data_IF_424838888011
#
_entry.id   IF_424838888011
#
_cell.length_a   1.000
_cell.length_b   1.000
_cell.length_c   1.000
_cell.angle_alpha   90.00
_cell.angle_beta   90.00
_cell.angle_gamma   90.00
#
_symmetry.space_group_name_H-M   'P 1'
#
loop_
_entity.id
_entity.type
_entity.pdbx_description
1 polymer ?
#
# COMPACT_ATOMS: atom_id res chain seq x y z
N UNK A 1 -90.61 -32.79 -31.91
CA UNK A 1 -89.52 -32.92 -31.35
C UNK A 1 -88.20 -31.91 -31.56
N UNK A 2 -87.66 -31.89 -30.38
CA UNK A 2 -86.66 -30.74 -30.40
C UNK A 2 -84.98 -30.74 -30.52
N UNK A 3 -84.18 -29.90 -30.57
CA UNK A 3 -82.88 -30.36 -30.47
C UNK A 3 -82.44 -29.38 -29.22
N UNK A 4 -81.35 -29.67 -28.28
CA UNK A 4 -81.30 -29.16 -27.45
C UNK A 4 -79.86 -29.09 -27.58
N UNK A 5 -79.54 -26.68 -26.77
CA UNK A 5 -78.64 -26.37 -27.58
C UNK A 5 -77.36 -26.27 -27.69
N UNK A 6 -76.53 -27.11 -26.72
CA UNK A 6 -75.53 -27.89 -26.63
C UNK A 6 -74.59 -28.74 -27.79
N UNK A 7 -75.39 -29.86 -27.65
CA UNK A 7 -74.85 -31.16 -28.19
C UNK A 7 -76.25 -31.29 -29.21
N UNK A 8 -76.94 -30.39 -29.86
CA UNK A 8 -77.83 -30.82 -30.83
C UNK A 8 -78.97 -32.57 -30.63
N UNK A 9 -79.26 -32.80 -29.12
CA UNK A 9 -79.66 -34.06 -29.00
C UNK A 9 -80.96 -34.13 -29.39
N UNK A 10 -81.43 -34.68 -29.97
CA UNK A 10 -83.23 -35.05 -30.01
C UNK A 10 -83.98 -35.36 -29.15
N UNK A 11 -84.37 -34.41 -28.85
CA UNK A 11 -85.28 -34.64 -27.34
C UNK A 11 -87.03 -34.68 -28.01
N UNK A 12 -88.08 -35.84 -27.58
CA UNK A 12 -89.12 -35.76 -27.75
C UNK A 12 -90.14 -34.69 -27.33
N UNK A 13 -91.06 -34.18 -27.68
CA UNK A 13 -92.10 -33.78 -26.95
C UNK A 13 -93.21 -34.36 -26.40
N UNK A 14 -93.41 -33.82 -25.31
CA UNK A 14 -94.62 -34.64 -24.64
C UNK A 14 -95.48 -36.02 -25.31
N UNK A 15 -96.09 -35.62 -26.19
CA UNK A 15 -96.88 -36.48 -27.42
C UNK A 15 -96.12 -37.46 -28.32
N UNK A 16 -94.97 -36.99 -29.08
CA UNK A 16 -93.94 -37.72 -29.60
C UNK A 16 -93.66 -39.10 -29.31
N UNK A 17 -93.95 -39.94 -29.75
CA UNK A 17 -93.73 -41.51 -29.48
C UNK A 17 -91.73 -41.53 -29.28
N UNK A 18 -91.49 -42.52 -28.43
CA UNK A 18 -89.82 -42.52 -28.16
C UNK A 18 -89.61 -43.45 -29.05
N UNK A 19 -88.40 -42.80 -30.00
CA UNK A 19 -87.42 -43.53 -31.42
C UNK A 19 -86.69 -44.45 -30.08
N UNK A 20 -85.85 -45.33 -30.47
CA UNK A 20 -85.25 -45.84 -29.67
C UNK A 20 -83.33 -45.85 -30.70
N UNK A 21 -84.06 -45.21 -32.21
CA UNK A 21 -82.74 -45.09 -32.60
C UNK A 21 -82.37 -43.65 -32.65
N UNK A 22 -83.55 -42.54 -32.16
CA UNK A 22 -82.93 -41.09 -32.03
C UNK A 22 -82.09 -41.00 -30.28
N UNK A 23 -82.54 -42.05 -29.92
CA UNK A 23 -81.58 -42.37 -28.34
C UNK A 23 -80.13 -43.17 -28.73
N UNK A 24 -79.71 -43.68 -29.77
CA UNK A 24 -78.72 -44.25 -29.90
C UNK A 24 -77.68 -43.08 -30.50
N UNK A 25 -78.57 -42.65 -31.62
CA UNK A 25 -77.84 -41.20 -32.09
C UNK A 25 -77.45 -40.46 -31.01
N UNK A 26 -78.04 -40.13 -30.05
CA UNK A 26 -77.82 -39.13 -28.87
C UNK A 26 -76.49 -39.25 -28.11
N UNK A 27 -76.47 -41.38 -27.83
CA UNK A 27 -75.46 -41.65 -27.14
C UNK A 27 -74.20 -41.64 -27.85
N UNK A 28 -74.39 -41.68 -29.15
CA UNK A 28 -73.09 -41.65 -30.15
C UNK A 28 -72.05 -40.00 -30.27
N UNK A 29 -73.36 -39.00 -30.37
CA UNK A 29 -72.97 -37.68 -29.83
C UNK A 29 -72.63 -37.24 -28.78
N UNK A 30 -73.11 -37.75 -27.55
CA UNK A 30 -72.42 -37.51 -26.02
C UNK A 30 -71.51 -38.18 -25.96
N UNK A 31 -70.84 -39.27 -26.39
CA UNK A 31 -69.86 -40.38 -26.15
C UNK A 31 -68.69 -39.38 -26.89
N UNK A 32 -68.85 -39.13 -28.54
CA UNK A 32 -68.00 -38.13 -29.29
C UNK A 32 -67.60 -36.61 -28.16
N UNK A 33 -68.66 -36.01 -27.81
CA UNK A 33 -68.63 -34.63 -27.29
C UNK A 33 -68.15 -34.36 -25.72
N UNK A 34 -68.32 -35.61 -25.16
CA UNK A 34 -67.90 -35.82 -23.96
C UNK A 34 -66.38 -36.22 -24.17
N UNK A 35 -65.85 -37.24 -24.33
CA UNK A 35 -64.27 -37.48 -24.88
C UNK A 35 -63.35 -35.78 -24.80
N UNK A 36 -64.05 -35.22 -25.91
CA UNK A 36 -63.52 -33.61 -26.14
C UNK A 36 -63.66 -32.65 -24.46
N UNK A 37 -64.13 -33.34 -23.70
CA UNK A 37 -63.84 -32.68 -22.39
C UNK A 37 -62.66 -33.47 -21.52
N UNK A 38 -62.00 -32.36 -20.86
CA UNK A 38 -60.31 -33.07 -20.23
C UNK A 38 -61.34 -34.10 -19.22
N UNK A 39 -60.18 -35.25 -19.46
CA UNK A 39 -60.78 -36.42 -18.65
C UNK A 39 -59.73 -35.96 -16.94
N UNK A 40 -60.29 -36.68 -15.45
CA UNK A 40 -60.23 -36.52 -14.11
C UNK A 40 -58.55 -36.59 -14.08
N UNK A 41 -58.30 -37.49 -15.30
CA UNK A 41 -56.85 -37.99 -15.71
C UNK A 41 -55.68 -37.02 -16.19
N UNK A 42 -56.17 -35.76 -17.13
CA UNK A 42 -55.38 -34.93 -17.08
C UNK A 42 -54.99 -34.82 -18.67
N UNK A 43 -55.57 -35.36 -19.77
CA UNK A 43 -55.62 -35.84 -21.36
C UNK A 43 -56.65 -34.79 -21.46
N UNK A 44 -55.50 -32.77 -21.39
CA UNK A 44 -56.06 -31.78 -22.32
C UNK A 44 -55.62 -31.04 -23.56
N UNK A 45 -55.31 -32.25 -24.57
CA UNK A 45 -54.36 -32.50 -25.56
C UNK A 45 -54.87 -30.94 -26.62
N UNK A 46 -56.31 -31.10 -26.55
CA UNK A 46 -56.71 -29.86 -27.52
C UNK A 46 -57.54 -28.63 -27.02
N UNK A 47 -57.08 -28.77 -25.90
CA UNK A 47 -57.93 -27.88 -24.88
C UNK A 47 -57.51 -26.63 -25.20
N UNK A 48 -58.13 -25.29 -25.90
CA UNK A 48 -57.48 -24.19 -25.84
C UNK A 48 -58.38 -23.19 -24.60
N UNK A 49 -57.43 -22.66 -23.83
CA UNK A 49 -57.57 -21.63 -22.91
C UNK A 49 -57.51 -19.88 -23.36
N UNK A 50 -58.14 -19.14 -23.58
CA UNK A 50 -57.74 -17.66 -23.87
C UNK A 50 -57.53 -17.23 -22.02
N UNK A 51 -56.47 -16.54 -22.17
CA UNK A 51 -55.25 -16.70 -20.64
C UNK A 51 -54.71 -15.10 -20.92
N UNK A 52 -54.67 -14.00 -19.88
CA UNK A 52 -54.10 -13.13 -19.80
C UNK A 52 -52.87 -13.05 -19.09
N UNK A 53 -51.86 -12.09 -19.58
CA UNK A 53 -50.88 -12.31 -17.85
C UNK A 53 -50.93 -11.43 -17.08
N UNK A 54 -50.80 -12.08 -16.01
CA UNK A 54 -51.41 -11.45 -14.36
C UNK A 54 -50.34 -10.40 -14.43
N UNK A 55 -51.17 -9.00 -13.30
CA UNK A 55 -49.70 -7.58 -12.98
C UNK A 55 -49.03 -8.19 -11.66
N UNK A 56 -49.06 -9.22 -11.37
CA UNK A 56 -48.46 -9.91 -10.09
C UNK A 56 -47.58 -10.62 -10.22
N UNK A 57 -46.78 -11.09 -9.13
CA UNK A 57 -46.17 -12.71 -8.95
C UNK A 57 -46.99 -13.11 -7.81
N UNK A 58 -47.59 -14.12 -8.19
CA UNK A 58 -48.34 -15.34 -7.22
C UNK A 58 -48.45 -16.18 -7.39
N UNK A 59 -48.34 -16.87 -5.96
CA UNK A 59 -48.39 -18.51 -5.82
C UNK A 59 -50.20 -19.13 -6.76
N UNK A 60 -49.68 -20.09 -7.32
CA UNK A 60 -50.68 -20.85 -7.90
C UNK A 60 -51.59 -21.84 -6.52
N UNK A 61 -52.80 -21.54 -6.72
CA UNK A 61 -53.88 -21.92 -5.76
C UNK A 61 -54.69 -23.13 -6.10
N UNK A 62 -55.42 -24.17 -5.43
CA UNK A 62 -55.66 -25.55 -5.72
C UNK A 62 -57.58 -24.65 -5.78
N UNK A 63 -57.95 -24.70 -6.99
CA UNK A 63 -59.30 -25.15 -7.35
C UNK A 63 -59.36 -23.74 -8.34
N UNK A 64 -58.82 -22.87 -8.75
CA UNK A 64 -58.30 -21.16 -8.94
C UNK A 64 -58.42 -21.87 -10.99
N UNK A 65 -59.14 -21.01 -11.44
CA UNK A 65 -59.67 -20.92 -12.89
C UNK A 65 -58.06 -21.33 -13.94
N UNK A 66 -58.04 -22.35 -14.82
CA UNK A 66 -57.17 -23.20 -15.53
C UNK A 66 -56.69 -21.25 -16.17
N UNK A 67 -57.39 -20.67 -16.64
CA UNK A 67 -57.02 -19.40 -17.36
C UNK A 67 -56.01 -18.56 -16.27
N UNK A 68 -56.54 -18.04 -15.01
CA UNK A 68 -55.81 -17.55 -13.88
C UNK A 68 -54.59 -17.84 -13.66
N UNK A 69 -54.53 -19.34 -13.78
CA UNK A 69 -52.62 -20.31 -13.81
C UNK A 69 -52.12 -20.12 -14.42
N UNK A 70 -52.52 -19.70 -15.85
CA UNK A 70 -51.71 -19.55 -16.91
C UNK A 70 -51.31 -18.07 -16.97
N UNK A 71 -51.90 -17.54 -16.71
CA UNK A 71 -51.94 -16.26 -16.36
C UNK A 71 -50.56 -15.84 -15.72
N UNK A 72 -50.63 -16.61 -14.28
CA UNK A 72 -49.69 -16.41 -13.28
C UNK A 72 -48.21 -16.83 -14.03
N UNK A 73 -48.40 -17.98 -14.45
CA UNK A 73 -47.52 -18.57 -14.76
C UNK A 73 -46.45 -17.80 -16.05
N UNK A 74 -47.45 -17.08 -16.86
CA UNK A 74 -46.81 -16.27 -17.97
C UNK A 74 -46.13 -15.10 -17.32
N UNK A 75 -46.50 -14.16 -16.39
CA UNK A 75 -45.58 -13.36 -15.53
C UNK A 75 -44.59 -13.84 -14.78
N UNK A 76 -44.89 -15.52 -13.87
CA UNK A 76 -43.22 -15.88 -13.46
C UNK A 76 -42.45 -16.09 -15.05
N UNK A 77 -42.68 -16.37 -16.39
CA UNK A 77 -41.86 -16.27 -17.48
C UNK A 77 -41.48 -14.86 -17.78
N UNK A 78 -42.15 -13.83 -17.74
CA UNK A 78 -41.57 -12.57 -18.26
C UNK A 78 -41.05 -12.36 -17.58
N UNK A 79 -41.36 -12.42 -15.86
CA UNK A 79 -40.10 -11.77 -15.29
C UNK A 79 -38.94 -12.30 -14.94
N UNK A 80 -38.66 -13.88 -15.15
CA UNK A 80 -37.34 -14.61 -14.56
C UNK A 80 -36.82 -14.45 -16.17
N UNK A 81 -37.53 -14.41 -17.48
CA UNK A 81 -36.86 -14.70 -18.81
C UNK A 81 -35.19 -13.82 -18.73
N UNK A 82 -34.98 -12.48 -18.26
CA UNK A 82 -34.37 -12.19 -18.59
C UNK A 82 -33.09 -13.06 -18.03
N UNK A 83 -32.91 -13.21 -16.14
CA UNK A 83 -32.05 -13.68 -15.50
C UNK A 83 -32.23 -15.59 -15.83
N UNK A 84 -33.16 -16.04 -16.23
CA UNK A 84 -32.51 -17.39 -16.67
C UNK A 84 -32.26 -17.93 -17.87
N UNK A 85 -32.69 -16.85 -18.77
CA UNK A 85 -31.50 -17.28 -20.05
C UNK A 85 -30.49 -16.40 -20.67
N UNK A 86 -30.19 -15.34 -19.87
CA UNK A 86 -28.66 -14.78 -20.03
C UNK A 86 -27.76 -15.23 -19.18
N UNK A 87 -28.23 -15.54 -17.69
CA UNK A 87 -27.39 -15.99 -16.64
C UNK A 87 -26.01 -14.92 -16.20
N UNK A 88 -26.42 -13.76 -17.13
CA UNK A 88 -25.66 -12.74 -16.80
C UNK A 88 -25.87 -11.90 -15.42
N UNK A 89 -24.50 -11.57 -14.90
CA UNK A 89 -24.59 -10.96 -13.53
C UNK A 89 -25.51 -9.67 -13.52
N UNK A 90 -25.28 -8.79 -15.16
CA UNK A 90 -25.54 -7.95 -14.92
C UNK A 90 -26.89 -7.26 -14.93
N UNK A 91 -28.34 -8.71 -14.94
CA UNK A 91 -29.61 -9.05 -15.36
C UNK A 91 -30.06 -8.99 -14.11
N UNK A 92 -28.96 -8.57 -12.80
CA UNK A 92 -29.45 -8.86 -11.16
C UNK A 92 -29.59 -7.29 -10.92
N UNK A 93 -30.84 -6.43 -10.38
CA UNK A 93 -31.15 -5.33 -9.86
C UNK A 93 -31.03 -5.18 -8.46
N UNK A 94 -30.92 -4.00 -7.23
CA UNK A 94 -30.63 -4.04 -5.89
C UNK A 94 -29.33 -4.72 -5.81
N UNK A 95 -28.14 -5.06 -6.62
CA UNK A 95 -27.01 -5.62 -6.21
C UNK A 95 -26.00 -4.64 -5.17
N UNK A 96 -25.51 -5.61 -4.14
CA UNK A 96 -24.95 -4.65 -3.40
C UNK A 96 -23.79 -3.90 -4.21
N UNK A 97 -23.77 -2.76 -3.88
CA UNK A 97 -22.21 -1.80 -4.36
C UNK A 97 -21.19 -2.27 -4.31
N UNK A 98 -20.76 -3.43 -5.13
CA UNK A 98 -19.10 -3.66 -4.55
C UNK A 98 -18.60 -2.24 -4.34
N UNK A 99 -17.98 -1.72 -3.07
CA UNK A 99 -16.98 -1.05 -2.97
C UNK A 99 -15.76 -0.57 -4.33
N UNK A 100 -16.06 0.59 -5.28
CA UNK A 100 -15.20 0.51 -6.25
C UNK A 100 -13.73 0.28 -5.12
N UNK A 101 -13.29 -0.80 -5.72
CA UNK A 101 -11.92 -0.88 -5.06
C UNK A 101 -11.72 -2.66 -4.77
N UNK A 102 -12.45 -3.08 -4.62
CA UNK A 102 -12.36 -4.62 -4.59
C UNK A 102 -11.09 -5.65 -5.09
N UNK A 103 -10.12 -5.35 -4.85
CA UNK A 103 -8.53 -5.99 -4.78
C UNK A 103 -8.46 -6.75 -6.24
N UNK A 104 -8.25 -5.71 -7.05
CA UNK A 104 -7.77 -6.29 -8.33
C UNK A 104 -6.88 -5.40 -9.21
N UNK A 105 -6.77 -3.86 -8.69
CA UNK A 105 -6.14 -3.02 -9.63
C UNK A 105 -4.56 -2.60 -8.93
N UNK A 106 -3.38 -3.73 -9.46
CA UNK A 106 -2.16 -3.29 -8.99
C UNK A 106 -1.19 -1.79 -8.74
N UNK A 107 -2.26 -0.85 -9.82
CA UNK A 107 -1.71 0.62 -9.46
C UNK A 107 -2.44 0.77 -8.30
N UNK A 108 -3.19 0.46 -7.06
CA UNK A 108 -3.87 0.96 -5.88
C UNK A 108 -3.39 0.06 -4.77
N UNK A 109 -2.29 -1.19 -5.17
CA UNK A 109 -1.85 -1.66 -4.41
C UNK A 109 -0.38 -0.59 -3.63
N UNK A 110 -0.22 -0.39 -2.16
CA UNK A 110 0.73 0.08 -1.83
C UNK A 110 1.48 -0.33 -1.24
N UNK A 111 2.75 -0.74 -2.15
CA UNK A 111 3.80 -1.76 -1.45
C UNK A 111 4.97 -1.46 -1.02
N UNK A 112 5.16 -0.07 -1.07
CA UNK A 112 6.16 0.46 -0.66
C UNK A 112 6.00 2.08 -0.49
N UNK A 113 7.18 2.75 0.08
CA UNK A 113 7.16 4.39 0.22
C UNK A 113 6.87 5.28 -0.84
N UNK A 114 7.62 4.71 -1.95
CA UNK A 114 7.79 5.56 -2.93
C UNK A 114 6.13 5.51 -3.67
N UNK A 115 5.44 4.35 -3.46
CA UNK A 115 4.15 4.08 -3.92
C UNK A 115 3.01 5.08 -3.08
N UNK A 116 3.07 5.42 -1.65
CA UNK A 116 2.78 6.39 -0.85
C UNK A 116 2.99 7.74 -1.61
N UNK A 117 4.42 8.08 -1.98
CA UNK A 117 4.72 9.47 -2.03
C UNK A 117 4.05 9.73 -3.59
N UNK A 118 3.60 9.11 -4.39
CA UNK A 118 3.05 9.26 -5.94
C UNK A 118 1.58 9.03 -5.61
N UNK A 119 1.10 8.75 -4.97
CA UNK A 119 -0.27 9.04 -4.26
C UNK A 119 -0.91 10.40 -4.24
N UNK A 120 -1.41 10.89 -5.57
CA UNK A 120 -2.10 11.89 -5.77
C UNK A 120 -3.53 12.02 -5.35
N UNK A 121 -3.79 10.73 -5.40
CA UNK A 121 -5.52 11.04 -5.04
C UNK A 121 -6.26 11.44 -3.86
N UNK A 122 -7.34 12.09 -4.04
CA UNK A 122 -8.08 12.92 -3.33
C UNK A 122 -8.84 11.73 -2.60
N UNK A 123 -8.62 11.31 -0.93
CA UNK A 123 -9.05 10.44 0.19
C UNK A 123 -8.74 9.40 0.12
N UNK A 124 -7.22 8.95 -0.28
CA UNK A 124 -6.56 7.37 -0.05
C UNK A 124 -5.56 8.68 1.49
N UNK A 125 -6.10 7.95 2.80
CA UNK A 125 -5.07 8.29 3.40
C UNK A 125 -3.83 7.14 3.28
N UNK A 126 -2.95 7.83 3.93
CA UNK A 126 -2.01 6.31 4.07
C UNK A 126 -2.25 5.52 4.60
N UNK A 127 -1.99 4.61 4.56
CA UNK A 127 -2.42 3.38 5.40
C UNK A 127 -1.79 3.24 7.08
N UNK A 128 -2.89 3.15 7.64
CA UNK A 128 -2.31 4.00 9.62
C UNK A 128 -0.87 2.72 9.58
N UNK A 129 -1.44 1.93 9.33
CA UNK A 129 -0.05 1.42 9.70
C UNK A 129 1.24 1.15 9.35
N UNK A 130 1.36 1.51 7.82
CA UNK A 130 2.93 1.52 7.11
C UNK A 130 3.25 2.75 8.06
N UNK A 131 1.96 3.99 8.15
CA UNK A 131 3.18 5.38 9.03
C UNK A 131 2.81 5.34 10.84
N UNK A 132 2.30 3.89 11.24
CA UNK A 132 2.55 3.92 12.50
C UNK A 132 3.62 2.67 12.41
N UNK A 133 4.38 2.06 11.72
CA UNK A 133 5.59 1.12 11.78
C UNK A 133 6.48 2.17 11.60
N UNK A 134 6.31 3.20 10.75
CA UNK A 134 7.73 4.30 10.63
C UNK A 134 7.89 4.90 12.09
N UNK A 135 6.46 5.62 12.47
CA UNK A 135 7.03 6.36 13.54
C UNK A 135 7.02 5.41 15.11
N UNK A 136 6.86 3.95 15.01
CA UNK A 136 7.36 3.12 15.51
C UNK A 136 9.24 2.79 15.40
N UNK A 137 9.02 2.63 14.58
CA UNK A 137 10.66 2.42 13.93
C UNK A 137 11.91 3.62 14.33
N UNK A 138 10.82 4.42 14.05
CA UNK A 138 11.93 6.18 14.70
C UNK A 138 11.84 6.70 16.42
N UNK A 139 10.41 5.86 16.71
CA UNK A 139 10.28 5.70 18.39
C UNK A 139 9.88 7.23 18.65
N UNK A 140 9.29 7.83 17.26
CA UNK A 140 8.79 9.38 17.68
C UNK A 140 9.99 10.46 17.43
N UNK A 141 11.01 9.95 17.01
CA UNK A 141 11.98 10.95 16.29
C UNK A 141 11.65 11.48 15.49
N UNK A 142 12.18 12.60 14.74
CA UNK A 142 11.63 13.54 13.43
C UNK A 142 12.94 13.89 12.82
N UNK A 143 12.97 14.47 11.59
CA UNK A 143 14.57 14.58 11.09
C UNK A 143 13.88 15.88 10.62
N UNK A 144 15.56 17.00 10.48
CA UNK A 144 14.51 18.32 10.05
C UNK A 144 16.12 18.95 9.63
N UNK A 145 15.77 20.15 9.76
CA UNK A 145 16.96 21.13 9.03
C UNK A 145 16.92 22.33 10.26
N UNK A 146 18.62 22.79 11.27
CA UNK A 146 18.35 23.73 12.37
C UNK A 146 18.75 24.84 11.10
N UNK A 147 18.40 26.33 11.82
CA UNK A 147 18.21 27.35 11.23
C UNK A 147 19.41 28.09 10.34
N UNK A 148 20.50 27.22 10.12
CA UNK A 148 22.10 27.33 9.74
C UNK A 148 21.95 26.49 8.58
N UNK A 149 20.79 25.28 8.14
CA UNK A 149 20.38 24.63 7.37
C UNK A 149 21.12 23.26 7.29
N UNK A 150 21.87 22.70 8.73
CA UNK A 150 22.55 21.55 9.10
C UNK A 150 21.64 20.60 9.10
N UNK A 151 21.64 19.32 9.03
CA UNK A 151 20.94 18.27 9.49
C UNK A 151 20.90 17.37 10.84
N UNK A 152 19.37 18.01 11.38
CA UNK A 152 19.65 17.07 12.84
C UNK A 152 18.06 16.31 12.95
N UNK A 153 17.84 16.42 13.96
CA UNK A 153 16.90 15.77 14.30
C UNK A 153 15.71 16.19 15.85
N UNK A 154 14.80 15.71 15.95
CA UNK A 154 14.03 16.68 16.65
C UNK A 154 13.74 15.24 17.96
N UNK A 155 13.66 15.59 19.82
CA UNK A 155 13.38 14.42 20.14
C UNK A 155 12.19 14.31 20.43
N UNK A 156 11.37 13.16 20.69
CA UNK A 156 9.93 13.32 20.96
C UNK A 156 9.01 13.63 22.59
N UNK A 157 8.15 13.98 22.00
CA UNK A 157 8.07 15.04 23.27
C UNK A 157 8.66 16.71 23.47
N UNK A 158 9.72 16.60 22.72
CA UNK A 158 10.45 17.95 22.30
C UNK A 158 9.51 18.89 22.13
N UNK A 159 10.08 20.69 22.03
CA UNK A 159 9.93 21.71 21.04
C UNK A 159 9.90 21.28 20.06
N UNK A 160 9.53 22.34 19.12
CA UNK A 160 10.24 21.77 17.62
C UNK A 160 11.85 22.54 17.33
N UNK A 161 12.37 22.49 18.30
CA UNK A 161 14.38 22.95 17.96
C UNK A 161 14.88 21.41 17.35
N UNK A 162 15.12 22.09 16.13
CA UNK A 162 15.99 20.51 15.57
C UNK A 162 17.42 20.44 16.38
N UNK A 163 17.77 19.14 16.72
CA UNK A 163 18.97 19.32 17.33
C UNK A 163 20.19 18.63 16.42
N UNK A 164 21.16 19.50 15.83
CA UNK A 164 22.15 18.78 14.84
C UNK A 164 22.30 17.66 15.12
N UNK A 165 22.93 16.77 13.91
CA UNK A 165 23.51 15.86 13.95
C UNK A 165 25.50 16.42 14.49
N UNK A 166 25.66 15.71 15.35
CA UNK A 166 27.25 15.62 15.78
C UNK A 166 28.25 15.30 14.36
N UNK A 167 28.68 16.51 13.87
CA UNK A 167 29.39 16.49 12.64
C UNK A 167 31.09 16.14 12.99
N UNK A 168 31.76 15.44 12.64
CA UNK A 168 33.10 15.79 12.61
C UNK A 168 33.78 16.77 10.86
N UNK A 169 34.71 17.36 11.38
CA UNK A 169 35.83 18.08 10.06
C UNK A 169 37.21 17.87 10.08
N UNK A 170 37.17 16.77 9.12
CA UNK A 170 38.42 16.20 8.91
C UNK A 170 39.12 16.87 7.65
N UNK A 171 40.45 17.68 7.65
CA UNK A 171 41.52 18.50 7.18
C UNK A 171 43.18 17.91 6.78
N UNK A 172 43.31 17.82 5.64
CA UNK A 172 45.07 17.68 5.76
C UNK A 172 45.44 19.20 5.83
N UNK A 173 46.42 19.52 6.87
CA UNK A 173 47.20 20.67 7.28
C UNK A 173 48.49 20.30 7.05
N UNK A 174 49.29 21.27 5.94
CA UNK A 174 50.36 21.33 5.86
C UNK A 174 51.39 22.37 6.94
N UNK A 175 52.79 22.28 7.09
CA UNK A 175 53.44 23.00 7.81
C UNK A 175 55.20 22.72 7.03
N UNK A 176 55.84 24.16 7.39
CA UNK A 176 56.55 24.44 6.53
C UNK A 176 57.48 24.30 7.71
N UNK A 177 58.59 23.50 8.05
CA UNK A 177 60.11 23.59 9.13
C UNK A 177 60.67 24.84 8.87
N UNK A 178 61.36 25.53 9.59
CA UNK A 178 62.06 26.79 9.21
C UNK A 178 63.41 25.98 8.86
N UNK A 179 64.43 26.87 9.18
CA UNK A 179 66.21 26.91 8.87
C UNK A 179 66.63 25.90 9.34
N UNK A 180 65.98 25.69 10.68
CA UNK A 180 66.80 24.46 12.01
C UNK A 180 65.48 23.76 12.44
N UNK A 181 66.41 22.46 12.60
CA UNK A 181 65.60 21.09 13.11
C UNK A 181 64.44 21.19 14.16
N UNK A 182 63.20 21.24 14.44
CA UNK A 182 61.95 21.20 15.10
C UNK A 182 61.77 20.53 15.78
N UNK A 183 61.38 20.55 17.46
CA UNK A 183 60.80 19.42 18.38
C UNK A 183 59.49 19.34 18.06
N UNK A 184 58.61 20.83 17.61
CA UNK A 184 57.29 20.82 17.53
C UNK A 184 56.92 21.73 16.38
N UNK A 185 55.86 21.13 15.23
CA UNK A 185 55.70 22.41 14.97
C UNK A 185 54.07 22.58 15.31
N UNK A 186 53.85 24.17 14.39
CA UNK A 186 52.26 24.23 14.89
C UNK A 186 51.23 24.36 14.01
N UNK A 187 50.57 24.06 13.29
CA UNK A 187 49.31 24.07 12.69
C UNK A 187 47.86 24.95 13.36
N UNK A 188 48.52 26.33 12.43
CA UNK A 188 47.27 27.31 12.54
C UNK A 188 45.99 26.92 12.01
N UNK A 189 44.68 26.24 13.33
CA UNK A 189 43.64 26.21 12.89
C UNK A 189 42.51 27.10 12.56
N UNK A 190 43.05 28.11 12.71
CA UNK A 190 42.31 29.31 12.20
C UNK A 190 42.15 29.52 11.00
N UNK A 191 42.58 28.64 9.96
CA UNK A 191 42.90 28.68 8.67
C UNK A 191 41.59 27.61 8.24
N UNK A 192 41.59 26.76 8.68
CA UNK A 192 40.75 25.38 8.83
C UNK A 192 39.55 25.20 9.40
N UNK A 193 39.49 25.50 10.63
CA UNK A 193 38.28 25.68 11.40
C UNK A 193 37.73 26.45 12.10
N UNK A 194 37.03 27.72 11.90
CA UNK A 194 36.52 29.27 11.84
C UNK A 194 36.14 28.64 13.71
N UNK A 195 35.59 27.78 13.91
CA UNK A 195 34.97 27.78 15.50
C UNK A 195 35.79 27.24 16.11
N UNK A 196 37.31 26.70 16.04
CA UNK A 196 38.62 26.79 16.85
C UNK A 196 38.29 27.51 18.62
N UNK A 197 37.57 28.44 18.74
CA UNK A 197 37.69 28.74 20.10
C UNK A 197 36.62 27.81 20.93
N UNK A 198 35.87 27.02 20.29
CA UNK A 198 34.86 26.62 21.03
C UNK A 198 35.22 24.75 21.49
N UNK A 199 36.56 24.36 20.68
CA UNK A 199 36.85 23.07 21.00
C UNK A 199 38.14 22.65 21.99
N UNK A 200 38.49 21.76 22.72
CA UNK A 200 39.63 21.59 23.03
C UNK A 200 40.37 20.52 23.12
N UNK A 201 41.79 20.57 23.19
CA UNK A 201 42.69 18.89 23.06
C UNK A 201 41.86 17.84 23.07
N UNK A 202 41.06 17.42 23.70
CA UNK A 202 40.44 16.24 23.56
C UNK A 202 39.40 16.13 22.03
N UNK A 203 39.20 17.31 21.66
CA UNK A 203 38.47 17.54 20.23
C UNK A 203 39.00 17.22 19.21
N UNK A 204 40.93 16.99 19.24
CA UNK A 204 41.47 16.70 18.09
C UNK A 204 42.23 15.41 18.43
N UNK A 205 41.71 15.00 17.20
CA UNK A 205 42.67 14.15 16.66
C UNK A 205 43.72 13.86 15.25
N UNK A 206 45.19 14.08 15.46
CA UNK A 206 45.86 14.03 14.31
C UNK A 206 46.88 12.78 14.08
N UNK A 207 46.86 12.35 12.77
CA UNK A 207 47.72 11.66 12.44
C UNK A 207 48.54 12.15 11.33
N UNK A 208 50.12 11.86 11.35
CA UNK A 208 50.95 11.91 10.56
C UNK A 208 50.57 11.23 9.20
N UNK A 209 50.91 12.37 8.20
CA UNK A 209 50.32 11.83 6.74
C UNK A 209 51.80 11.69 5.80
N UNK A 210 52.36 12.45 5.91
CA UNK A 210 53.83 12.52 5.24
C UNK A 210 54.74 13.88 5.59
N UNK A 211 55.89 13.62 5.31
CA UNK A 211 56.73 14.59 5.40
C UNK A 211 58.55 13.97 6.27
N UNK A 212 59.24 14.45 6.33
CA UNK A 212 60.40 13.64 6.79
C UNK A 212 60.94 14.05 8.11
N UNK A 213 60.76 12.89 9.06
CA UNK A 213 61.09 12.71 10.40
C UNK A 213 62.41 12.89 10.21
N UNK A 214 63.47 13.35 11.02
CA UNK A 214 64.78 12.73 11.67
C UNK A 214 64.99 12.46 13.12
N UNK A 215 65.45 11.40 13.30
CA UNK A 215 65.92 10.53 14.37
C UNK A 215 67.09 10.23 14.75
N UNK A 216 68.05 10.34 15.97
CA UNK A 216 69.33 10.12 15.92
C UNK A 216 68.98 8.64 16.79
N UNK A 217 69.88 7.91 16.24
CA UNK A 217 69.69 6.79 16.94
C UNK A 217 71.54 6.37 17.55
N UNK A 218 71.45 6.17 18.77
CA UNK A 218 72.51 6.22 19.19
C UNK A 218 73.44 4.41 18.86
N UNK A 219 72.41 3.57 18.23
CA UNK A 219 72.72 1.93 18.02
C UNK A 219 71.43 1.68 17.43
N UNK A 220 71.77 1.06 16.22
CA UNK A 220 71.26 0.50 14.91
C UNK A 220 69.71 -0.06 15.41
N UNK A 221 68.78 0.63 14.65
CA UNK A 221 67.52 -0.32 15.01
C UNK A 221 66.23 1.11 15.01
N UNK A 222 66.11 1.30 13.48
CA UNK A 222 65.13 2.18 13.11
C UNK A 222 63.53 1.81 13.52
N UNK A 223 62.75 1.75 14.54
CA UNK A 223 61.30 1.62 14.52
C UNK A 223 60.60 2.84 14.71
N UNK A 224 60.48 3.41 13.75
CA UNK A 224 59.49 4.54 13.62
C UNK A 224 58.04 4.53 14.61
N UNK A 225 57.89 4.69 15.55
CA UNK A 225 56.54 4.84 16.46
C UNK A 225 56.69 6.27 16.73
N UNK A 226 56.70 7.33 16.30
CA UNK A 226 55.77 8.69 16.74
C UNK A 226 54.85 8.73 17.88
N UNK A 227 55.13 8.38 18.67
CA UNK A 227 54.13 9.36 19.87
C UNK A 227 53.86 10.01 19.49
N UNK A 228 52.91 11.21 19.39
CA UNK A 228 53.07 12.77 19.17
C UNK A 228 52.24 13.63 20.25
N UNK A 229 52.82 14.20 21.15
CA UNK A 229 52.46 14.92 21.96
C UNK A 229 51.37 16.01 21.18
N UNK A 230 50.45 16.48 21.96
CA UNK A 230 48.94 17.26 21.32
C UNK A 230 48.88 18.58 22.03
N UNK A 231 49.24 19.48 21.92
CA UNK A 231 49.22 20.97 22.91
C UNK A 231 48.06 21.89 21.95
N UNK A 232 47.05 22.20 22.43
CA UNK A 232 46.44 22.88 21.85
C UNK A 232 45.75 24.41 22.93
N UNK A 233 45.79 25.75 22.06
CA UNK A 233 45.64 26.91 22.81
C UNK A 233 44.49 27.36 21.74
N UNK A 234 43.08 27.17 22.70
CA UNK A 234 42.06 27.78 22.23
C UNK A 234 41.86 29.17 22.16
N UNK A 235 42.69 30.18 22.53
CA UNK A 235 42.14 31.66 22.44
C UNK A 235 43.00 32.21 20.92
N UNK A 236 44.15 31.56 20.82
CA UNK A 236 44.65 31.95 19.49
C UNK A 236 44.45 30.98 18.49
N UNK A 237 43.84 29.61 18.67
CA UNK A 237 43.64 28.52 17.56
C UNK A 237 45.23 27.81 17.18
N UNK A 238 45.92 27.39 17.92
CA UNK A 238 47.41 26.90 17.45
C UNK A 238 47.36 25.98 17.87
N UNK A 239 47.25 24.72 17.39
CA UNK A 239 47.67 23.28 17.40
C UNK A 239 49.43 23.17 17.04
N UNK A 240 49.79 23.22 18.63
CA UNK A 240 51.12 22.40 18.67
C UNK A 240 51.36 20.91 18.75
N UNK A 241 51.89 20.32 17.34
CA UNK A 241 52.22 18.90 17.48
C UNK A 241 53.75 18.85 18.24
N UNK A 242 54.12 18.30 18.74
CA UNK A 242 55.28 18.03 19.54
C UNK A 242 55.58 16.13 19.01
N UNK A 243 56.61 15.66 19.05
CA UNK A 243 57.52 14.53 18.56
C UNK A 243 57.65 14.08 20.17
N UNK A 244 56.86 13.12 20.90
CA UNK A 244 56.79 12.41 21.98
C UNK A 244 57.83 11.76 21.86
N UNK A 245 59.02 10.92 21.59
CA UNK A 245 59.78 10.42 22.59
C UNK A 245 60.56 10.35 23.75
N UNK A 246 60.26 9.36 24.25
CA UNK A 246 60.94 9.36 25.25
C UNK A 246 62.55 8.17 25.07
N UNK A 247 63.35 9.10 24.88
CA UNK A 247 64.78 8.05 25.13
C UNK A 247 66.14 9.25 25.72
N UNK A 248 66.64 8.25 26.27
CA UNK A 248 67.37 8.99 27.54
C UNK A 248 68.76 9.70 26.80
N UNK A 249 68.71 9.01 25.55
CA UNK A 249 69.42 9.28 24.50
C UNK A 249 69.43 9.80 22.87
N UNK A 250 68.90 10.22 22.87
CA UNK A 250 68.01 10.97 21.47
C UNK A 250 66.62 11.45 21.40
N UNK A 251 66.82 12.85 20.37
CA UNK A 251 65.27 13.57 20.53
C UNK A 251 64.87 13.08 18.86
N UNK A 252 63.51 13.19 18.74
CA UNK A 252 63.27 13.01 16.73
C UNK A 252 62.51 14.15 16.82
N UNK A 253 63.35 14.97 15.50
CA UNK A 253 63.27 16.28 14.72
C UNK A 253 62.16 16.22 13.72
N UNK A 254 61.35 17.54 13.50
CA UNK A 254 61.00 17.60 12.17
C UNK A 254 61.84 17.82 11.13
N UNK A 255 62.23 17.77 9.63
CA UNK A 255 63.45 18.20 9.21
C UNK A 255 63.85 19.53 9.06
N UNK A 256 64.93 20.54 9.15
CA UNK A 256 64.93 21.25 8.38
C UNK A 256 64.35 21.45 7.33
N UNK A 257 63.31 22.50 6.78
CA UNK A 257 63.35 22.96 5.18
C UNK A 257 62.39 22.16 4.56
N UNK A 258 62.16 20.91 5.27
CA UNK A 258 60.79 20.01 4.73
C UNK A 258 59.18 20.50 5.50
N UNK A 259 58.47 19.51 4.60
CA UNK A 259 57.09 20.37 4.51
C UNK A 259 56.18 19.01 5.34
N UNK A 260 55.84 18.96 6.45
CA UNK A 260 55.23 18.29 7.24
C UNK A 260 53.58 18.24 7.11
N UNK A 261 52.62 17.17 6.89
CA UNK A 261 51.85 17.05 6.91
C UNK A 261 50.86 16.17 7.84
N UNK A 262 49.57 16.66 7.87
CA UNK A 262 49.01 16.08 9.03
C UNK A 262 48.03 15.89 8.30
N UNK A 263 46.99 14.97 9.13
CA UNK A 263 45.71 14.66 8.85
C UNK A 263 44.79 14.86 10.38
N UNK A 264 44.00 16.12 10.02
CA UNK A 264 43.69 16.41 11.70
C UNK A 264 41.84 16.23 11.49
N UNK A 265 41.36 15.35 12.24
CA UNK A 265 39.82 15.00 12.39
C UNK A 265 39.89 16.35 13.62
N UNK A 266 38.66 16.40 13.88
CA UNK A 266 38.27 17.45 15.30
C UNK A 266 36.47 17.23 15.22
N UNK A 267 36.18 16.71 16.18
CA UNK A 267 35.14 16.21 16.48
C UNK A 267 34.83 17.21 17.68
N UNK A 268 33.67 18.11 17.47
CA UNK A 268 33.23 19.24 18.75
C UNK A 268 32.38 18.64 19.68
#
# INVERSE_FOLDING_TARGET
MQLTPNYRLRKPDGTDPVDVQDLNDNMDVLDAEVAKKAEKTGAATDMVVAFKQEEKREQLESGEKLSLSLGKIKKWFADLKKVAFSGDYADLTGKPAIPAGGIADASKIIDDIDDIAANTQAGYMAGALALKKVNSDLAGYKFGTTSDGKPGYIMPGGADTVIPFKSHTIFDASVSVGSSDASSVTVPLTKYYPNYSKITAANIFVKYKNGTLMGYAKTGGSSFSSVLGLSYNNSTGNLTISNAGNNTAGGFYYYRGSTQVFTICIVP
#
